data_IF_518474227455
#
_entry.id   IF_518474227455
#
_cell.length_a   1.000
_cell.length_b   1.000
_cell.length_c   1.000
_cell.angle_alpha   90.00
_cell.angle_beta   90.00
_cell.angle_gamma   90.00
#
_symmetry.space_group_name_H-M   'P 1'
#
loop_
_entity.id
_entity.type
_entity.pdbx_description
1 polymer ?
#
# COMPACT_ATOMS: atom_id res chain seq x y z
N UNK A 1 -14.67 -8.76 -2.93
CA UNK A 1 -13.14 -8.83 -1.93
C UNK A 1 -12.72 -9.87 -1.20
N UNK A 2 -12.15 -10.60 -1.83
CA UNK A 2 -11.22 -11.74 -0.96
C UNK A 2 -11.09 -11.91 0.03
N UNK A 3 -10.91 -10.83 0.79
CA UNK A 3 -10.03 -10.81 2.74
C UNK A 3 -11.20 -10.11 3.52
N UNK A 4 -12.35 -10.06 2.58
CA UNK A 4 -13.14 -9.39 3.77
C UNK A 4 -14.67 -10.29 3.73
N UNK A 5 -13.83 -11.34 2.81
CA UNK A 5 -15.15 -12.79 2.59
C UNK A 5 -15.26 -13.22 3.93
N UNK A 6 -16.30 -13.70 4.49
CA UNK A 6 -16.69 -14.02 5.86
C UNK A 6 -16.41 -15.85 5.36
N UNK A 7 -16.56 -16.36 4.37
CA UNK A 7 -15.92 -17.49 4.04
C UNK A 7 -14.33 -17.94 4.12
N UNK A 8 -13.77 -16.83 3.60
CA UNK A 8 -12.62 -17.38 3.56
C UNK A 8 -12.18 -16.48 4.74
N UNK A 9 -12.59 -15.76 5.83
CA UNK A 9 -12.37 -15.63 7.20
C UNK A 9 -12.35 -16.47 8.03
N UNK A 10 -13.57 -17.27 7.79
CA UNK A 10 -13.79 -18.61 8.72
C UNK A 10 -12.91 -19.90 7.99
N UNK A 11 -12.74 -19.84 7.36
CA UNK A 11 -11.93 -20.99 6.70
C UNK A 11 -9.99 -20.69 6.88
N UNK A 12 -9.50 -19.20 6.81
CA UNK A 12 -8.19 -19.23 7.77
C UNK A 12 -8.26 -19.14 8.76
N UNK A 13 -9.38 -19.18 9.69
CA UNK A 13 -9.22 -19.17 10.75
C UNK A 13 -9.79 -20.12 11.83
N UNK A 14 -10.48 -21.56 10.86
CA UNK A 14 -10.64 -22.81 11.10
C UNK A 14 -9.84 -23.49 11.17
N UNK A 15 -9.36 -23.73 10.03
CA UNK A 15 -7.92 -24.39 9.64
C UNK A 15 -7.01 -24.17 9.68
N UNK A 16 -6.15 -22.94 9.89
CA UNK A 16 -5.17 -22.30 9.99
C UNK A 16 -4.12 -22.92 8.78
N UNK A 17 -4.75 -23.72 7.95
CA UNK A 17 -3.97 -23.67 6.71
C UNK A 17 -4.81 -23.41 5.21
N UNK A 18 -3.84 -22.28 4.55
CA UNK A 18 -4.30 -22.11 3.43
C UNK A 18 -3.69 -23.57 2.76
N UNK A 19 -4.23 -23.95 2.25
CA UNK A 19 -4.06 -25.44 1.71
C UNK A 19 -3.07 -25.54 0.19
N UNK A 20 -3.50 -23.73 -0.77
CA UNK A 20 -3.06 -23.89 -1.33
C UNK A 20 -1.43 -23.45 -0.96
N UNK A 21 -0.90 -22.76 -0.04
CA UNK A 21 0.64 -22.54 0.37
C UNK A 21 1.34 -23.56 1.24
N UNK A 22 0.18 -24.54 1.86
CA UNK A 22 1.05 -26.08 2.92
C UNK A 22 1.91 -26.66 1.78
N UNK A 23 1.39 -26.74 0.46
CA UNK A 23 2.09 -27.82 -0.44
C UNK A 23 3.49 -27.26 -0.69
N UNK A 24 3.46 -25.64 -1.05
CA UNK A 24 4.72 -25.18 -1.09
C UNK A 24 5.71 -24.74 -0.06
N UNK A 25 5.49 -24.76 1.37
CA UNK A 25 5.72 -25.20 2.24
C UNK A 25 7.02 -26.05 2.93
N UNK A 26 5.97 -27.42 2.88
CA UNK A 26 6.14 -28.47 3.17
C UNK A 26 7.37 -29.28 2.21
N UNK A 27 7.10 -28.88 0.82
CA UNK A 27 7.85 -29.55 -0.36
C UNK A 27 8.83 -28.66 -0.65
N UNK A 28 8.97 -27.33 -0.88
CA UNK A 28 9.69 -26.25 -1.17
C UNK A 28 10.39 -25.55 -0.03
N UNK A 29 10.05 -25.29 0.59
CA UNK A 29 10.67 -24.05 1.82
C UNK A 29 11.41 -25.01 2.83
N UNK A 30 11.25 -26.33 2.80
CA UNK A 30 11.84 -27.00 3.85
C UNK A 30 13.58 -27.28 3.60
N UNK A 31 14.21 -27.13 1.96
CA UNK A 31 14.99 -26.43 1.40
C UNK A 31 15.78 -25.38 2.26
N UNK A 32 14.71 -24.59 2.56
CA UNK A 32 15.42 -22.75 3.10
C UNK A 32 15.61 -23.13 4.13
N UNK A 33 16.65 -23.00 4.83
CA UNK A 33 17.54 -22.19 6.50
C UNK A 33 16.14 -21.28 6.79
N UNK A 34 15.83 -21.34 7.78
CA UNK A 34 14.97 -20.89 8.41
C UNK A 34 15.42 -19.17 9.06
N UNK A 35 16.53 -19.36 9.54
CA UNK A 35 18.07 -18.56 10.11
C UNK A 35 18.04 -17.65 8.51
N UNK A 36 18.33 -18.02 7.65
CA UNK A 36 18.47 -17.84 6.28
C UNK A 36 16.91 -16.54 5.84
N UNK A 37 15.72 -17.46 5.86
CA UNK A 37 14.64 -16.59 6.08
C UNK A 37 14.88 -14.90 6.89
N UNK A 38 14.72 -15.10 8.21
CA UNK A 38 14.91 -14.53 9.29
C UNK A 38 16.20 -13.09 9.00
N UNK A 39 17.25 -13.48 8.31
CA UNK A 39 18.01 -12.62 8.22
C UNK A 39 17.98 -11.83 6.69
N UNK A 40 17.61 -12.80 6.09
CA UNK A 40 16.39 -11.54 4.62
C UNK A 40 15.56 -10.69 5.38
N UNK A 41 14.64 -11.19 5.60
CA UNK A 41 13.40 -10.23 6.26
C UNK A 41 14.15 -9.26 6.55
N UNK A 42 14.87 -9.82 7.87
CA UNK A 42 15.69 -8.61 8.80
C UNK A 42 16.13 -7.40 7.76
N UNK A 43 16.93 -7.60 6.95
CA UNK A 43 17.59 -7.11 6.42
C UNK A 43 16.75 -5.90 5.28
N UNK A 44 15.69 -6.40 4.83
CA UNK A 44 14.70 -5.96 4.02
C UNK A 44 13.94 -4.86 4.92
N UNK A 45 13.13 -5.70 6.10
CA UNK A 45 12.86 -4.41 7.36
C UNK A 45 13.85 -3.19 7.43
N UNK A 46 15.14 -3.83 7.77
CA UNK A 46 16.06 -2.48 8.17
C UNK A 46 16.26 -1.59 6.62
N UNK A 47 16.45 -1.64 4.97
CA UNK A 47 16.57 -1.65 3.55
C UNK A 47 15.06 -0.60 3.24
N UNK A 48 14.00 -0.88 4.00
CA UNK A 48 12.71 -0.47 3.84
C UNK A 48 12.78 1.08 5.16
N UNK A 49 12.83 0.90 6.12
CA UNK A 49 12.55 1.70 6.77
C UNK A 49 14.11 2.65 6.85
N UNK A 50 14.90 2.42 6.85
CA UNK A 50 16.05 3.78 6.23
C UNK A 50 15.92 3.65 4.80
N UNK A 51 15.50 3.36 4.14
CA UNK A 51 14.75 4.02 3.10
C UNK A 51 13.46 5.64 3.37
N UNK A 52 12.96 4.95 3.83
CA UNK A 52 12.10 5.71 4.31
C UNK A 52 12.67 7.39 5.03
N UNK A 53 13.39 7.17 6.06
CA UNK A 53 14.18 7.96 7.06
C UNK A 53 14.73 8.70 6.19
N UNK A 54 15.62 8.54 4.57
CA UNK A 54 16.30 9.59 4.18
C UNK A 54 14.98 10.11 2.60
N UNK A 55 13.69 9.81 2.59
CA UNK A 55 12.85 10.12 1.88
C UNK A 55 11.78 11.63 3.07
N UNK A 56 12.03 11.60 3.94
CA UNK A 56 10.89 12.53 4.84
C UNK A 56 11.56 14.08 4.70
N UNK A 57 11.43 14.20 3.07
CA UNK A 57 11.13 15.46 2.52
C UNK A 57 10.19 15.17 1.66
N UNK A 58 8.80 14.93 2.21
CA UNK A 58 7.80 15.11 1.38
C UNK A 58 7.20 16.02 1.96
N UNK A 59 6.97 17.28 0.75
CA UNK A 59 6.48 18.30 0.48
C UNK A 59 5.00 18.27 0.86
N UNK A 60 4.01 18.23 2.25
CA UNK A 60 3.08 17.81 1.88
C UNK A 60 2.30 17.83 0.50
N UNK A 61 1.88 16.94 -0.18
CA UNK A 61 1.16 16.93 -1.14
C UNK A 61 0.36 17.81 -1.43
N UNK A 62 -0.34 18.51 -1.94
CA UNK A 62 -1.53 19.51 -1.96
C UNK A 62 -2.90 18.53 -2.50
N UNK A 63 -2.30 17.64 -2.97
CA UNK A 63 -3.41 16.60 -3.66
C UNK A 63 -3.98 15.94 -2.04
N UNK A 64 -5.31 15.94 -1.70
CA UNK A 64 -6.18 15.67 -0.97
C UNK A 64 -6.24 14.02 -1.17
N UNK A 65 -6.26 13.63 -2.82
CA UNK A 65 -6.60 12.33 -3.02
C UNK A 65 -5.39 11.83 -2.48
N UNK A 66 -4.51 11.74 -2.85
CA UNK A 66 -3.17 10.70 -3.28
C UNK A 66 -2.78 11.01 -1.07
N UNK A 67 -3.07 12.10 -0.76
CA UNK A 67 -2.99 12.03 1.07
C UNK A 67 -4.14 10.76 1.68
N UNK A 68 -5.33 10.91 0.68
CA UNK A 68 -6.30 9.58 1.36
C UNK A 68 -5.87 8.16 1.09
N UNK A 69 -5.29 7.67 -0.32
CA UNK A 69 -4.88 7.25 -0.59
C UNK A 69 -3.51 6.18 0.30
N UNK A 70 -2.67 6.95 0.39
CA UNK A 70 -1.69 7.07 1.40
C UNK A 70 -2.05 6.32 2.66
N UNK A 71 -2.90 7.32 3.37
CA UNK A 71 -3.59 6.73 4.14
C UNK A 71 -4.53 5.03 4.26
N UNK A 72 -4.67 5.65 2.98
CA UNK A 72 -5.66 3.99 2.97
C UNK A 72 -4.47 2.75 3.27
N UNK A 73 -3.45 2.56 2.54
CA UNK A 73 -3.03 1.94 1.94
C UNK A 73 -1.85 1.93 3.25
N UNK A 74 -1.65 2.82 4.43
CA UNK A 74 -1.40 2.09 5.71
C UNK A 74 -1.78 1.90 6.60
N UNK A 75 -3.36 2.17 6.35
CA UNK A 75 -4.22 1.28 6.77
C UNK A 75 -4.19 -0.16 6.70
N UNK A 76 -4.26 -0.28 5.47
CA UNK A 76 -4.03 -2.23 5.20
C UNK A 76 -2.99 -2.55 5.26
N UNK A 77 -1.83 -1.72 5.51
CA UNK A 77 -0.29 -2.41 5.76
C UNK A 77 -0.45 -2.94 7.08
N UNK A 78 -1.01 -2.17 8.32
CA UNK A 78 -1.14 -2.31 9.50
C UNK A 78 -2.04 -3.33 10.04
N UNK A 79 -3.74 -3.63 9.46
CA UNK A 79 -3.95 -4.45 9.86
C UNK A 79 -3.83 -5.30 9.03
N UNK A 80 -3.24 -5.60 8.29
CA UNK A 80 -2.38 -6.90 7.10
C UNK A 80 -1.21 -7.67 8.27
N UNK A 81 -0.16 -6.78 9.26
CA UNK A 81 0.42 -6.81 9.85
C UNK A 81 0.26 -7.63 10.85
N UNK A 82 -0.94 -6.87 11.32
CA UNK A 82 -1.52 -7.49 12.95
C UNK A 82 -2.50 -9.09 12.88
N UNK A 83 -3.00 -9.26 11.62
CA UNK A 83 -4.53 -9.73 11.45
C UNK A 83 -4.08 -10.74 9.82
N UNK A 84 -4.76 -11.29 9.83
CA UNK A 84 -4.93 -12.41 8.25
C UNK A 84 -5.94 -11.66 7.36
N UNK A 85 -6.24 -11.23 7.85
CA UNK A 85 -7.90 -10.01 7.50
C UNK A 85 -8.12 -8.86 7.65
N UNK A 86 -8.67 -8.49 6.59
CA UNK A 86 -9.20 -6.69 7.12
C UNK A 86 -10.77 -7.28 7.41
N UNK A 87 -10.92 -5.79 8.67
CA UNK A 87 -12.25 -6.42 9.30
C UNK A 87 -13.31 -5.65 8.32
N UNK A 88 -14.51 -6.25 8.09
CA UNK A 88 -15.48 -5.76 7.05
C UNK A 88 -15.70 -4.38 7.68
N UNK A 89 -15.92 -3.65 8.39
CA UNK A 89 -15.78 -2.20 8.69
C UNK A 89 -14.64 -1.53 8.05
N UNK A 90 -13.64 -1.96 8.20
CA UNK A 90 -12.36 -1.59 7.79
C UNK A 90 -12.42 -1.44 6.46
N UNK A 91 -12.61 -2.60 5.88
CA UNK A 91 -12.55 -2.55 4.36
C UNK A 91 -13.94 -1.82 3.20
N UNK A 92 -14.83 -1.70 4.16
CA UNK A 92 -15.84 -0.65 3.64
C UNK A 92 -15.44 0.81 3.81
N UNK A 93 -14.51 1.13 4.71
CA UNK A 93 -13.80 1.71 4.85
C UNK A 93 -13.08 2.69 3.99
N UNK A 94 -12.48 1.65 3.34
CA UNK A 94 -11.06 1.64 2.31
C UNK A 94 -11.89 1.74 1.03
N UNK A 95 -13.02 1.07 0.62
CA UNK A 95 -13.31 1.41 -0.60
C UNK A 95 -13.83 2.37 -0.48
N UNK A 96 -15.00 2.88 0.21
CA UNK A 96 -15.15 4.33 0.49
C UNK A 96 -14.43 5.37 0.30
N UNK A 97 -13.31 5.92 0.45
CA UNK A 97 -12.53 6.36 0.21
C UNK A 97 -11.66 6.45 -1.09
N UNK A 98 -11.74 5.43 -1.58
CA UNK A 98 -10.87 5.01 -2.64
C UNK A 98 -12.10 5.58 -3.94
N UNK A 99 -13.76 5.25 -3.81
CA UNK A 99 -14.53 5.41 -4.53
C UNK A 99 -15.17 6.63 -4.77
N UNK A 100 -15.23 7.99 -3.97
CA UNK A 100 -15.10 9.46 -3.78
C UNK A 100 -14.38 9.84 -4.91
N UNK A 101 -14.54 10.52 -6.02
CA UNK A 101 -14.09 11.08 -7.00
C UNK A 101 -13.72 12.83 -5.86
N UNK A 102 -12.81 13.33 -6.31
CA UNK A 102 -12.45 14.79 -5.70
C UNK A 102 -13.50 15.77 -6.14
N UNK A 103 -14.13 16.40 -4.62
CA UNK A 103 -14.96 17.43 -4.88
C UNK A 103 -15.10 18.37 -6.01
N UNK A 104 -13.47 18.67 -6.18
CA UNK A 104 -13.06 19.87 -7.37
C UNK A 104 -13.25 19.30 -8.42
N UNK A 105 -13.28 18.09 -9.09
CA UNK A 105 -13.69 17.83 -10.85
C UNK A 105 -14.81 18.82 -10.64
N UNK A 106 -14.83 19.72 -11.42
CA UNK A 106 -15.71 21.09 -11.94
C UNK A 106 -15.86 20.27 -13.21
N UNK A 107 -17.16 20.30 -12.99
CA UNK A 107 -17.53 20.19 -14.42
C UNK A 107 -17.83 20.86 -15.96
N UNK A 108 -16.65 20.82 -16.54
CA UNK A 108 -17.09 22.12 -17.12
C UNK A 108 -18.05 21.70 -18.30
N UNK A 109 -18.87 22.82 -17.15
CA UNK A 109 -20.38 22.87 -18.33
C UNK A 109 -19.31 23.36 -19.77
N UNK A 110 -19.24 22.81 -20.92
CA UNK A 110 -19.29 23.50 -21.87
C UNK A 110 -20.39 24.24 -22.58
N UNK A 111 -20.46 25.94 -22.57
CA UNK A 111 -21.17 26.60 -22.67
C UNK A 111 -20.09 26.86 -24.11
N UNK A 112 -20.85 26.69 -25.23
CA UNK A 112 -20.72 27.04 -26.03
C UNK A 112 -20.83 28.73 -26.48
N UNK A 113 -20.35 29.57 -26.26
CA UNK A 113 -20.20 30.50 -27.33
C UNK A 113 -18.70 31.56 -27.06
N UNK A 114 -18.01 31.86 -28.07
CA UNK A 114 -17.16 32.71 -28.71
C UNK A 114 -17.05 33.91 -27.47
N UNK A 115 -15.25 33.83 -27.50
CA UNK A 115 -14.59 35.25 -28.14
C UNK A 115 -12.99 34.84 -28.28
N UNK A 116 -12.56 34.88 -29.60
CA UNK A 116 -11.27 35.19 -29.95
C UNK A 116 -10.55 36.07 -28.64
N UNK A 117 -9.24 35.53 -27.97
CA UNK A 117 -8.09 36.55 -27.79
C UNK A 117 -7.31 36.21 -27.93
N UNK A 118 -5.75 36.04 -27.98
CA UNK A 118 -4.21 35.80 -28.20
C UNK A 118 -3.79 35.12 -27.14
N UNK A 119 -3.34 34.17 -27.61
CA UNK A 119 -1.96 32.94 -26.67
C UNK A 119 -1.11 33.81 -27.08
N UNK A 120 -0.28 34.64 -25.93
CA UNK A 120 1.12 34.64 -25.42
C UNK A 120 1.32 33.44 -24.46
N UNK A 121 1.61 32.39 -24.86
CA UNK A 121 2.76 31.42 -24.38
C UNK A 121 3.81 31.41 -24.06
N UNK A 122 4.04 32.56 -22.68
CA UNK A 122 4.93 32.30 -21.80
C UNK A 122 5.02 32.43 -20.12
N UNK A 123 5.01 30.86 -19.87
CA UNK A 123 4.79 30.83 -18.64
C UNK A 123 5.76 28.94 -18.53
N UNK A 124 6.79 29.74 -18.09
CA UNK A 124 7.92 28.20 -17.63
C UNK A 124 7.23 27.41 -16.59
N UNK A 125 6.13 26.26 -17.18
CA UNK A 125 6.03 25.22 -16.15
C UNK A 125 7.30 24.09 -15.87
N UNK A 126 7.75 25.06 -14.91
CA UNK A 126 9.25 24.14 -14.21
C UNK A 126 9.40 23.50 -12.72
N UNK A 127 7.80 23.60 -12.14
CA UNK A 127 7.33 23.20 -10.85
C UNK A 127 6.62 22.27 -10.69
N UNK A 128 6.28 21.16 -11.53
CA UNK A 128 5.90 19.86 -11.69
C UNK A 128 6.37 18.68 -11.35
N UNK A 129 7.66 18.53 -11.44
CA UNK A 129 8.51 17.72 -11.39
C UNK A 129 8.80 16.95 -10.07
N UNK A 130 9.31 17.74 -9.19
CA UNK A 130 10.09 17.98 -8.03
C UNK A 130 9.28 17.37 -6.75
N UNK A 131 7.91 17.93 -6.67
CA UNK A 131 6.64 17.58 -5.97
C UNK A 131 6.51 16.22 -6.38
N UNK A 132 6.57 15.55 -7.11
CA UNK A 132 6.07 14.38 -7.80
C UNK A 132 7.21 13.27 -7.23
N UNK A 133 8.40 13.64 -7.31
CA UNK A 133 9.12 12.39 -7.35
C UNK A 133 9.77 11.82 -5.44
N UNK A 134 9.03 13.21 -4.36
CA UNK A 134 8.87 12.79 -2.82
C UNK A 134 7.44 12.15 -2.89
N UNK A 135 6.54 12.00 -3.17
CA UNK A 135 4.97 11.15 -3.44
C UNK A 135 5.46 10.08 -3.74
N UNK A 136 5.76 10.10 -4.67
CA UNK A 136 6.25 8.12 -5.72
C UNK A 136 6.79 6.89 -4.48
N UNK A 137 7.74 8.28 -3.63
CA UNK A 137 8.68 7.45 -3.08
C UNK A 137 8.03 6.58 -1.49
N UNK A 138 6.81 7.07 -0.80
CA UNK A 138 5.70 6.59 0.22
C UNK A 138 5.70 6.09 0.03
N UNK A 139 4.58 6.10 -0.80
CA UNK A 139 3.68 5.10 -1.78
C UNK A 139 4.25 3.47 -1.79
N UNK A 140 5.35 3.68 -2.68
CA UNK A 140 6.42 2.50 -3.09
C UNK A 140 6.40 1.71 -1.72
N UNK A 141 7.21 2.29 -0.94
CA UNK A 141 7.38 1.84 0.30
C UNK A 141 6.08 1.15 0.99
N UNK A 142 5.32 1.63 0.84
CA UNK A 142 4.06 0.92 1.55
C UNK A 142 3.91 -0.42 0.97
N UNK A 143 3.73 0.03 -0.31
CA UNK A 143 3.42 -1.46 -1.32
C UNK A 143 4.57 -2.13 -0.96
N UNK A 144 6.13 -2.20 -0.81
CA UNK A 144 7.08 -2.61 -0.58
C UNK A 144 6.89 -3.86 1.02
N UNK A 145 6.37 -3.04 1.91
CA UNK A 145 5.73 -3.41 3.43
C UNK A 145 4.48 -4.74 3.37
N UNK A 146 3.70 -3.95 2.38
CA UNK A 146 2.65 -4.55 2.20
C UNK A 146 3.23 -6.56 1.64
N UNK A 147 3.53 -6.11 0.07
CA UNK A 147 4.23 -7.33 0.08
C UNK A 147 5.28 -8.28 0.67
N UNK A 148 6.04 -7.24 1.34
CA UNK A 148 7.48 -8.23 2.72
C UNK A 148 6.00 -9.17 3.74
N UNK A 149 5.06 -8.66 4.11
CA UNK A 149 3.98 -9.20 5.29
C UNK A 149 3.38 -10.56 4.23
N UNK A 150 3.21 -10.04 3.10
CA UNK A 150 2.58 -10.95 2.01
C UNK A 150 3.30 -12.24 1.94
N UNK A 151 4.65 -12.16 1.63
CA UNK A 151 5.83 -13.15 1.36
C UNK A 151 6.28 -13.92 2.52
N UNK A 152 6.04 -13.03 3.70
CA UNK A 152 6.47 -13.75 4.84
C UNK A 152 5.15 -14.97 5.67
N UNK A 153 3.95 -14.19 5.46
CA UNK A 153 2.94 -14.86 5.89
C UNK A 153 2.23 -15.81 4.98
N UNK A 154 2.85 -15.81 3.88
CA UNK A 154 1.78 -17.01 2.76
C UNK A 154 2.88 -17.42 1.83
N UNK A 155 4.17 -17.01 1.47
CA UNK A 155 4.95 -17.56 0.99
C UNK A 155 6.05 -18.33 1.66
N UNK A 156 6.62 -17.95 2.43
CA UNK A 156 7.03 -18.85 3.75
C UNK A 156 5.93 -19.19 5.06
N UNK A 157 5.20 -19.07 4.89
CA UNK A 157 3.97 -19.90 5.66
C UNK A 157 4.18 -19.61 7.09
N UNK A 158 5.06 -18.61 7.84
CA UNK A 158 4.51 -18.22 8.76
C UNK A 158 3.06 -16.78 9.35
N UNK A 159 2.37 -18.01 8.98
CA UNK A 159 0.85 -16.45 9.68
C UNK A 159 0.92 -15.97 10.53
N UNK A 160 1.74 -16.12 11.65
CA UNK A 160 1.38 -15.13 12.52
C UNK A 160 2.75 -14.35 12.95
N UNK A 161 3.69 -14.42 11.65
CA UNK A 161 4.76 -13.44 11.59
C UNK A 161 4.13 -12.05 12.22
N UNK A 162 5.32 -11.40 12.36
CA UNK A 162 4.60 -9.74 12.24
C UNK A 162 5.94 -9.03 12.38
N UNK A 163 6.23 -7.62 11.87
CA UNK A 163 7.19 -6.68 11.66
C UNK A 163 6.72 -5.64 13.28
N UNK A 164 7.79 -5.64 13.83
CA UNK A 164 7.77 -5.01 15.48
C UNK A 164 7.54 -3.46 14.88
N UNK A 165 8.59 -2.89 13.85
CA UNK A 165 9.21 -1.43 13.59
C UNK A 165 8.47 -1.23 12.37
N UNK A 166 6.80 -1.72 12.08
CA UNK A 166 6.52 -0.77 10.81
C UNK A 166 6.21 0.80 11.17
N UNK A 167 6.85 1.66 10.53
CA UNK A 167 7.22 3.10 11.01
C UNK A 167 6.46 3.39 9.68
N UNK A 168 5.55 4.38 9.44
CA UNK A 168 5.35 5.68 8.22
C UNK A 168 5.63 6.82 9.08
N UNK A 169 5.95 7.02 8.13
CA UNK A 169 6.17 9.21 8.07
C UNK A 169 5.34 9.88 7.33
#
# INVERSE_FOLDING_TARGET
MALSDEMYIHQTTRDQSLYLYEDLKINKCAMINEDLIKRVFMKCEYDINHSFQYQIQEIDSENAEYTNLKQVMEKIVCSFNECHYLDTKMAKNCIFVCDFPPRDSNVITSNSDYSVIKSDSKAISNVSEQTNMGNKSTYLALFKWFSLIYELKYIFGDINSKFKNITFV
#
